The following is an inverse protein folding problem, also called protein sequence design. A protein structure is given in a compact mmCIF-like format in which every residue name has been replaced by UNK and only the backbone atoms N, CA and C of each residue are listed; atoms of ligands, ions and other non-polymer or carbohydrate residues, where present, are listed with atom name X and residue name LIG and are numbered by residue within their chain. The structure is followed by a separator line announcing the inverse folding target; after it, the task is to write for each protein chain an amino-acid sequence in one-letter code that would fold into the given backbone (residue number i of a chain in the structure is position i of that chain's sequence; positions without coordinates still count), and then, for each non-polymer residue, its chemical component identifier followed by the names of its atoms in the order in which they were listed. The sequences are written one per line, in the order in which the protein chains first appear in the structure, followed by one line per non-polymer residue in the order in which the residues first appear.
data_IF_022259075653
#
_entry.id   IF_022259075653
#
_cell.length_a   1.000
_cell.length_b   1.000
_cell.length_c   1.000
_cell.angle_alpha   90.00
_cell.angle_beta   90.00
_cell.angle_gamma   90.00
#
_symmetry.space_group_name_H-M   'P 1'
#
loop_
_entity.id
_entity.type
_entity.pdbx_description
1 polymer ?
#
# COMPACT_ATOMS: atom_id res chain seq x y z
N UNK A 1 -16.72 -9.17 -2.89
CA UNK A 1 -15.01 -8.86 -3.31
C UNK A 1 -14.15 -9.20 -2.10
N UNK A 2 -13.53 -10.87 -1.90
CA UNK A 2 -12.89 -11.23 -0.70
C UNK A 2 -12.45 -10.36 -0.34
N UNK A 3 -11.94 -9.38 0.79
CA UNK A 3 -11.18 -8.34 1.48
C UNK A 3 -10.19 -9.10 2.57
N UNK A 4 -9.12 -9.73 1.98
CA UNK A 4 -7.83 -10.07 2.35
C UNK A 4 -7.83 -9.56 3.78
N UNK A 5 -7.91 -9.81 5.19
CA UNK A 5 -7.30 -9.19 6.39
C UNK A 5 -5.96 -9.78 6.41
N UNK A 6 -5.42 -8.56 6.66
CA UNK A 6 -3.59 -8.52 7.04
C UNK A 6 -2.93 -7.93 7.97
N UNK A 7 -3.76 -8.66 8.99
CA UNK A 7 -3.46 -8.34 10.57
C UNK A 7 -1.99 -8.45 11.27
N UNK A 8 -1.19 -9.38 10.26
CA UNK A 8 0.10 -9.63 10.85
C UNK A 8 0.63 -9.46 9.08
N UNK A 9 1.77 -8.71 9.50
CA UNK A 9 3.19 -8.92 8.22
C UNK A 9 4.51 -9.43 9.33
N UNK A 10 4.57 -10.95 8.55
CA UNK A 10 5.49 -11.49 8.73
C UNK A 10 6.01 -12.48 7.42
N UNK A 11 7.11 -11.99 6.96
CA UNK A 11 8.10 -12.52 6.30
C UNK A 11 8.79 -14.21 6.26
N UNK A 12 8.68 -14.42 7.50
CA UNK A 12 8.88 -15.93 7.88
C UNK A 12 7.84 -16.43 7.75
N UNK A 13 6.58 -16.36 8.12
CA UNK A 13 5.22 -17.27 8.13
C UNK A 13 5.28 -17.52 5.89
N UNK A 14 4.47 -18.67 5.81
CA UNK A 14 4.08 -19.17 4.91
C UNK A 14 3.20 -18.55 4.35
N UNK A 15 3.33 -17.16 3.16
CA UNK A 15 2.02 -16.22 2.73
C UNK A 15 1.13 -17.33 2.11
N UNK A 16 1.59 -18.24 1.55
CA UNK A 16 0.51 -19.34 0.30
C UNK A 16 -0.38 -19.90 1.52
N UNK A 17 0.28 -20.27 2.70
CA UNK A 17 -1.19 -21.16 3.82
C UNK A 17 -1.86 -20.13 4.06
N UNK A 18 -1.47 -18.61 4.71
CA UNK A 18 -2.38 -17.53 4.76
C UNK A 18 -3.06 -16.88 4.27
N UNK A 19 -2.92 -17.09 3.04
CA UNK A 19 -4.19 -16.81 2.00
C UNK A 19 -3.90 -17.84 0.85
N UNK A 20 -4.86 -18.73 0.85
CA UNK A 20 -4.43 -19.73 0.30
C UNK A 20 -5.81 -19.64 -1.10
N UNK A 21 -6.59 -18.67 -1.07
CA UNK A 21 -7.53 -18.30 -2.23
C UNK A 21 -6.68 -17.13 -3.46
N UNK A 22 -5.54 -16.60 -2.76
CA UNK A 22 -4.66 -16.16 -3.67
C UNK A 22 -4.16 -17.01 -5.35
N UNK A 23 -3.45 -18.19 -4.42
CA UNK A 23 -3.16 -19.45 -5.56
C UNK A 23 -4.28 -20.07 -6.33
N UNK A 24 -5.36 -19.11 -6.34
CA UNK A 24 -6.39 -19.69 -7.52
C UNK A 24 -6.07 -18.54 -8.43
N UNK A 25 -5.47 -16.75 -8.47
CA UNK A 25 -5.52 -16.33 -9.47
C UNK A 25 -4.50 -16.03 -10.47
N UNK A 26 -5.18 -16.16 -11.76
CA UNK A 26 -4.24 -16.52 -12.81
C UNK A 26 -2.87 -15.16 -12.85
N UNK A 27 -2.82 -14.68 -12.16
CA UNK A 27 -1.87 -13.64 -11.98
C UNK A 27 -0.73 -14.26 -10.99
N UNK A 28 -0.94 -15.45 -10.14
CA UNK A 28 -0.23 -15.92 -8.98
C UNK A 28 0.28 -17.18 -9.09
N UNK A 29 -0.76 -17.58 -10.91
CA UNK A 29 -0.30 -19.16 -10.70
C UNK A 29 1.29 -19.47 -11.04
N UNK A 30 2.15 -18.61 -11.77
CA UNK A 30 3.55 -18.83 -11.83
C UNK A 30 4.25 -18.99 -10.65
N UNK A 31 4.07 -18.56 -9.50
CA UNK A 31 4.96 -18.06 -8.19
C UNK A 31 4.43 -19.94 -7.39
N UNK A 32 3.53 -20.26 -7.62
CA UNK A 32 3.38 -21.47 -6.79
C UNK A 32 4.09 -22.57 -6.54
N UNK A 33 4.78 -22.81 -7.59
CA UNK A 33 6.19 -23.90 -7.84
C UNK A 33 7.65 -22.95 -7.24
N UNK A 34 7.41 -21.38 -7.33
CA UNK A 34 8.79 -21.30 -7.30
C UNK A 34 9.51 -21.19 -5.75
N UNK A 35 10.81 -21.46 -6.15
CA UNK A 35 11.25 -21.35 -4.48
C UNK A 35 11.15 -19.91 -4.28
N UNK A 36 10.74 -19.53 -2.77
CA UNK A 36 10.91 -18.37 -2.45
C UNK A 36 9.51 -17.46 -2.88
N UNK A 37 8.72 -18.30 -3.50
CA UNK A 37 7.55 -17.17 -3.75
C UNK A 37 7.08 -16.52 -2.94
N UNK A 38 6.71 -17.25 -1.43
CA UNK A 38 6.14 -16.71 -0.41
C UNK A 38 6.76 -15.55 0.13
N UNK A 39 8.31 -15.61 -0.02
CA UNK A 39 8.59 -14.04 0.68
C UNK A 39 8.85 -13.28 -0.12
N UNK A 40 8.90 -13.34 -1.87
CA UNK A 40 8.40 -12.52 -2.85
C UNK A 40 6.93 -11.78 -2.89
N UNK A 41 5.95 -12.63 -2.49
CA UNK A 41 4.57 -12.04 -2.17
C UNK A 41 4.51 -11.02 -1.15
N UNK A 42 5.00 -12.25 0.36
CA UNK A 42 5.46 -11.02 0.85
C UNK A 42 5.95 -9.61 1.39
N UNK A 43 6.95 -9.52 0.09
CA UNK A 43 7.82 -8.45 0.11
C UNK A 43 6.71 -7.41 -0.83
N UNK A 44 6.15 -8.16 -1.60
CA UNK A 44 5.13 -7.44 -2.29
C UNK A 44 3.83 -6.62 -1.96
N UNK A 45 3.74 -7.32 -0.56
CA UNK A 45 2.58 -6.76 0.40
C UNK A 45 2.82 -5.94 1.10
N UNK A 46 4.22 -6.08 1.66
CA UNK A 46 5.06 -4.68 2.59
C UNK A 46 5.28 -3.58 1.51
N UNK A 47 5.13 -3.80 0.80
CA UNK A 47 5.17 -2.26 -0.65
C UNK A 47 3.82 -1.51 -1.29
N UNK A 48 2.82 -2.62 -1.05
CA UNK A 48 1.81 -1.93 -1.42
C UNK A 48 0.53 -1.44 -0.30
N UNK A 49 0.81 -2.38 0.82
CA UNK A 49 -0.20 -2.16 1.80
C UNK A 49 -0.07 -1.02 2.59
N UNK A 50 -0.90 -0.13 2.86
CA UNK A 50 -0.94 1.04 4.05
C UNK A 50 -0.78 0.65 5.59
N UNK A 51 -0.84 -0.15 5.68
CA UNK A 51 -0.47 -0.89 7.05
C UNK A 51 0.80 -1.46 7.31
N UNK A 52 1.73 -1.71 6.35
CA UNK A 52 3.15 -2.01 6.22
C UNK A 52 3.57 -1.23 6.57
N UNK A 53 4.50 -1.02 7.58
CA UNK A 53 5.88 -0.44 8.10
C UNK A 53 6.84 0.11 6.87
N UNK A 54 6.88 -0.60 5.86
CA UNK A 54 7.62 0.11 4.72
C UNK A 54 7.05 0.66 3.74
N UNK A 55 5.24 0.89 3.51
CA UNK A 55 4.70 1.52 3.00
C UNK A 55 5.07 3.32 3.01
N UNK A 56 5.10 3.15 1.41
CA UNK A 56 5.85 4.73 1.58
C UNK A 56 6.84 5.52 2.16
N UNK A 57 7.93 4.42 2.47
CA UNK A 57 8.99 4.89 3.57
C UNK A 57 10.18 4.78 1.95
N UNK A 58 10.59 6.21 2.32
CA UNK A 58 11.51 6.70 1.30
C UNK A 58 12.62 5.47 0.81
N UNK A 59 12.83 4.30 1.92
CA UNK A 59 13.94 3.81 1.68
C UNK A 59 13.11 2.26 1.72
N UNK A 60 11.92 2.41 1.70
CA UNK A 60 11.13 1.34 1.72
C UNK A 60 11.64 -0.18 0.43
N UNK A 61 11.66 -0.20 -0.91
CA UNK A 61 11.86 -0.68 -1.65
C UNK A 61 13.30 -1.42 -1.18
N UNK A 62 14.30 -0.59 -1.15
CA UNK A 62 15.56 -1.04 -0.17
C UNK A 62 16.02 -2.24 0.61
N UNK A 63 14.79 -1.62 1.60
CA UNK A 63 14.52 -2.40 2.96
C UNK A 63 14.16 -3.93 2.55
N UNK A 64 13.02 -3.74 2.00
CA UNK A 64 12.95 -5.46 1.33
C UNK A 64 13.44 -5.95 0.49
N UNK A 65 14.99 -5.45 -0.73
CA UNK A 65 15.64 -5.83 -1.57
C UNK A 65 16.91 -6.41 -0.27
N UNK A 66 16.85 -6.04 0.56
CA UNK A 66 18.01 -7.00 1.59
C UNK A 66 17.22 -7.41 2.07
N UNK A 67 15.88 -7.76 2.79
CA UNK A 67 15.55 -8.56 3.41
C UNK A 67 15.56 -9.77 2.32
N UNK A 68 14.91 -9.71 0.99
CA UNK A 68 14.51 -10.55 -0.34
C UNK A 68 16.07 -11.66 -0.11
N UNK A 69 17.05 -10.67 -0.17
CA UNK A 69 18.84 -11.02 -0.06
C UNK A 69 19.38 -11.77 0.51
N UNK A 70 18.81 -11.46 2.05
CA UNK A 70 19.19 -12.06 3.07
C UNK A 70 18.34 -13.60 3.00
N UNK A 71 17.47 -13.88 2.47
CA UNK A 71 16.34 -15.19 2.29
C UNK A 71 17.07 -16.10 0.82
N UNK A 72 18.50 -15.35 0.43
CA UNK A 72 18.84 -15.69 -0.65
C UNK A 72 18.53 -15.93 -2.37
N UNK A 73 17.70 -14.81 -2.08
CA UNK A 73 16.73 -13.95 -3.37
C UNK A 73 18.04 -13.04 -3.52
N UNK A 74 18.56 -13.51 -4.56
CA UNK A 74 19.49 -12.54 -5.35
C UNK A 74 19.10 -11.94 -6.62
N UNK A 75 19.82 -10.59 -7.67
CA UNK A 75 19.17 -10.24 -8.53
C UNK A 75 17.66 -10.08 -9.24
N UNK A 76 16.96 -9.63 -7.75
CA UNK A 76 15.40 -9.37 -7.93
C UNK A 76 15.66 -7.92 -8.83
N UNK A 77 14.60 -7.99 -9.67
CA UNK A 77 14.30 -6.69 -10.57
C UNK A 77 12.38 -6.59 -9.83
N UNK A 78 12.28 -5.72 -9.43
CA UNK A 78 11.01 -5.63 -8.66
C UNK A 78 10.11 -4.92 -9.56
N UNK A 79 10.50 -4.10 -10.93
CA UNK A 79 9.64 -3.48 -11.70
C UNK A 79 9.14 -5.04 -13.03
N UNK A 80 9.76 -5.72 -13.10
CA UNK A 80 9.43 -7.57 -14.02
C UNK A 80 7.98 -7.90 -13.27
N UNK A 81 7.30 -7.70 -11.60
CA UNK A 81 6.35 -7.65 -10.89
C UNK A 81 4.99 -6.66 -10.80
N UNK A 82 5.59 -5.34 -11.72
CA UNK A 82 4.50 -4.67 -11.79
C UNK A 82 3.54 -4.89 -11.87
N UNK A 83 2.88 -5.92 -12.69
CA UNK A 83 1.38 -6.22 -12.81
C UNK A 83 0.85 -7.32 -11.63
N UNK A 84 1.68 -7.87 -11.29
CA UNK A 84 1.43 -8.86 -9.85
C UNK A 84 1.41 -8.11 -8.34
N UNK A 85 1.92 -6.98 -8.34
CA UNK A 85 1.91 -6.20 -7.82
C UNK A 85 0.71 -4.90 -7.58
N UNK A 86 0.05 -4.67 -8.58
CA UNK A 86 -0.87 -4.15 -8.86
C UNK A 86 -2.37 -5.02 -8.91
N UNK A 87 -2.28 -6.09 -8.98
CA UNK A 87 -3.41 -7.13 -8.84
C UNK A 87 -3.42 -7.15 -7.59
N UNK A 88 -2.29 -7.97 -6.89
CA UNK A 88 -2.27 -7.75 -5.53
C UNK A 88 -2.51 -6.86 -4.63
N UNK A 89 -2.41 -5.33 -5.15
CA UNK A 89 -2.85 -4.36 -4.14
C UNK A 89 -4.49 -4.65 -4.31
N UNK A 90 -5.28 -4.61 -5.76
CA UNK A 90 -6.74 -4.56 -5.92
C UNK A 90 -7.10 -5.68 -5.03
N UNK A 91 -7.04 -7.14 -4.75
CA UNK A 91 -6.90 -7.99 -3.91
C UNK A 91 -7.10 -7.84 -2.41
N UNK A 92 -6.04 -6.81 -2.19
CA UNK A 92 -5.84 -6.88 -0.33
C UNK A 92 -6.71 -5.86 0.07
N UNK A 93 -6.48 -4.63 -0.74
CA UNK A 93 -6.98 -3.43 -0.40
C UNK A 93 -8.49 -3.60 -1.16
N UNK A 94 -8.91 -2.37 0.03
CA UNK A 94 -10.79 -1.71 -0.35
C UNK A 94 -10.24 -0.56 -1.36
N UNK A 95 -11.26 -0.82 -1.89
CA UNK A 95 -11.40 0.39 -2.84
C UNK A 95 -11.13 1.72 -2.20
N UNK A 96 -11.52 1.96 -1.13
CA UNK A 96 -11.38 3.35 -0.37
C UNK A 96 -9.55 3.36 -0.11
N UNK A 97 -8.93 2.02 0.62
CA UNK A 97 -7.57 1.93 0.70
C UNK A 97 -6.86 2.85 -0.62
N UNK A 98 -7.49 2.00 -1.61
CA UNK A 98 -6.81 2.05 -3.19
C UNK A 98 -6.54 3.50 -3.13
N UNK A 99 -7.94 4.54 -2.94
CA UNK A 99 -8.31 5.93 -3.59
C UNK A 99 -7.29 6.70 -2.71
N UNK A 100 -7.09 5.99 -1.42
CA UNK A 100 -6.10 6.38 -0.53
C UNK A 100 -4.76 6.87 -0.84
N UNK A 101 -4.25 5.54 -1.26
CA UNK A 101 -2.51 4.96 -1.73
C UNK A 101 -2.08 6.03 -3.02
N UNK A 102 -3.62 6.59 -3.78
CA UNK A 102 -3.46 7.14 -5.07
C UNK A 102 -2.99 8.66 -5.22
N UNK A 103 -3.73 9.27 -4.05
CA UNK A 103 -3.52 10.49 -3.04
C UNK A 103 -2.70 10.80 -2.41
N UNK A 104 -1.71 9.84 -2.07
CA UNK A 104 -1.13 10.05 -1.01
C UNK A 104 0.38 10.34 -2.36
N UNK A 105 0.46 9.13 -3.30
CA UNK A 105 1.53 8.99 -4.14
C UNK A 105 1.32 10.42 -5.05
N UNK A 106 0.13 10.96 -5.45
CA UNK A 106 -0.09 12.30 -6.60
C UNK A 106 0.64 13.42 -5.47
N UNK A 107 -0.08 13.50 -4.22
CA UNK A 107 0.66 14.64 -2.99
C UNK A 107 2.05 14.47 -3.14
N UNK A 108 2.79 13.11 -2.91
CA UNK A 108 4.06 13.18 -3.30
C UNK A 108 4.76 13.54 -4.46
N UNK A 109 4.68 13.03 -5.68
CA UNK A 109 5.16 13.60 -6.83
C UNK A 109 4.78 15.15 -7.69
N UNK A 110 3.61 15.23 -6.92
CA UNK A 110 3.48 17.60 -7.01
C UNK A 110 4.03 17.79 -5.51
N UNK A 111 4.57 17.57 -4.51
CA UNK A 111 5.22 17.92 -3.48
C UNK A 111 6.85 18.08 -4.57
N UNK A 112 7.17 16.81 -4.85
CA UNK A 112 8.85 16.74 -5.15
C UNK A 112 8.84 17.82 -7.04
N UNK A 113 7.80 17.60 -7.43
CA UNK A 113 8.04 18.62 -8.40
C UNK A 113 7.92 20.08 -8.30
N UNK A 114 7.01 20.52 -7.20
CA UNK A 114 7.07 21.75 -6.27
C UNK A 114 8.58 22.06 -6.05
N UNK A 115 9.11 20.97 -5.55
CA UNK A 115 10.43 21.56 -4.72
C UNK A 115 11.54 21.80 -6.03
N UNK A 116 11.57 21.12 -7.31
CA UNK A 116 12.20 21.35 -8.16
C UNK A 116 12.28 22.27 -9.41
N UNK A 117 11.42 23.04 -8.94
CA UNK A 117 10.72 24.27 -9.78
C UNK A 117 11.65 25.78 -8.92
N UNK A 118 12.42 26.36 -10.11
CA UNK A 118 12.92 27.60 -9.46
C UNK A 118 12.03 28.46 -9.56
N UNK A 119 12.07 28.83 -7.89
CA UNK A 119 11.20 30.39 -7.64
C UNK A 119 11.56 31.88 -7.70
N UNK A 120 10.81 32.18 -9.04
CA UNK A 120 11.24 33.43 -9.32
C UNK A 120 10.14 34.57 -9.08
N UNK A 121 10.50 35.91 -9.62
CA UNK A 121 8.91 36.87 -9.73
C UNK A 121 8.29 36.47 -10.55
N UNK A 122 8.45 35.49 -11.96
CA UNK A 122 7.17 35.86 -13.04
C UNK A 122 6.32 34.30 -12.12
N UNK A 123 6.86 32.76 -11.47
CA UNK A 123 6.26 32.07 -11.48
C UNK A 123 6.10 32.04 -9.86
N UNK A 124 6.46 32.18 -8.79
CA UNK A 124 6.16 32.46 -7.48
C UNK A 124 5.21 32.44 -7.02
N UNK A 125 4.31 33.69 -7.90
CA UNK A 125 2.92 33.83 -7.54
C UNK A 125 2.06 32.27 -8.17
N UNK A 126 2.70 31.86 -8.97
CA UNK A 126 1.81 30.25 -9.61
C UNK A 126 2.03 29.31 -8.67
N UNK A 127 3.25 29.05 -7.84
CA UNK A 127 3.69 27.88 -7.29
C UNK A 127 3.45 28.28 -5.80
N UNK A 128 2.92 29.23 -5.16
CA UNK A 128 2.10 29.47 -3.93
C UNK A 128 0.63 29.59 -4.26
N UNK A 129 0.29 29.29 -5.04
CA UNK A 129 -1.34 28.70 -5.41
C UNK A 129 -1.24 27.58 -5.61
N UNK A 130 -0.15 27.13 -5.92
CA UNK A 130 -0.11 25.44 -6.56
C UNK A 130 0.15 25.00 -4.71
N UNK A 131 1.13 25.54 -4.14
CA UNK A 131 1.41 25.04 -2.69
C UNK A 131 -0.13 25.09 -1.59
N UNK A 132 -0.69 26.31 -1.93
CA UNK A 132 -2.24 26.26 -1.59
C UNK A 132 -3.19 25.34 -1.60
N UNK A 133 -3.41 24.99 -3.11
CA UNK A 133 -4.13 23.95 -3.40
C UNK A 133 -3.24 22.35 -2.36
N UNK A 134 -2.19 22.47 -3.04
CA UNK A 134 -2.06 21.27 -2.42
C UNK A 134 -2.18 21.08 -0.94
N UNK A 135 -2.18 21.91 -0.11
CA UNK A 135 -2.76 21.55 1.04
C UNK A 135 -3.97 21.42 1.36
N UNK A 136 -4.95 21.95 0.46
CA UNK A 136 -6.45 21.84 0.58
C UNK A 136 -6.41 20.36 0.34
N UNK A 137 -5.68 19.72 -0.66
CA UNK A 137 -6.12 18.47 -1.62
C UNK A 137 -5.65 17.29 -0.26
N UNK A 138 -4.81 17.95 0.63
CA UNK A 138 -4.20 17.07 1.77
C UNK A 138 -5.40 17.44 3.41
N UNK A 139 -5.56 18.39 3.32
CA UNK A 139 -6.88 18.31 4.22
C UNK A 139 -8.20 17.46 3.66
N UNK A 140 -8.34 17.70 2.59
CA UNK A 140 -9.30 16.74 2.30
C UNK A 140 -9.73 15.03 2.15
N UNK A 141 -7.96 14.42 1.88
CA UNK A 141 -7.43 13.21 1.86
C UNK A 141 -7.77 13.16 3.43
N UNK A 142 -7.08 13.93 4.73
CA UNK A 142 -7.12 13.76 5.91
C UNK A 142 -8.74 13.92 6.32
N UNK A 143 -9.44 14.26 6.30
CA UNK A 143 -10.88 14.28 6.31
C UNK A 143 -11.89 13.61 6.03
N UNK A 144 -11.56 12.59 4.48
CA UNK A 144 -11.72 11.19 4.13
C UNK A 144 -11.56 9.79 5.27
N UNK A 145 -10.13 10.40 5.39
CA UNK A 145 -9.35 9.27 6.49
C UNK A 145 -10.22 9.13 7.49
N UNK A 146 -10.38 10.15 8.25
CA UNK A 146 -10.99 10.29 9.32
C UNK A 146 -12.26 9.43 9.48
N UNK A 147 -13.47 9.68 8.45
CA UNK A 147 -14.56 9.26 8.27
C UNK A 147 -14.48 7.81 8.35
N UNK A 148 -13.43 7.02 7.28
CA UNK A 148 -13.20 5.98 7.37
C UNK A 148 -12.69 5.30 8.29
N UNK A 149 -11.93 5.81 9.58
CA UNK A 149 -11.64 5.15 10.86
C UNK A 149 -13.17 5.44 11.54
N UNK A 150 -14.05 6.05 11.50
CA UNK A 150 -14.72 6.32 12.21
C UNK A 150 -16.04 4.99 11.54
N UNK A 151 -15.96 4.95 10.42
CA UNK A 151 -16.64 3.94 10.21
C UNK A 151 -16.53 2.38 10.28
N UNK A 152 -14.92 1.89 10.45
CA UNK A 152 -14.44 0.54 10.88
C UNK A 152 -14.64 1.02 12.42
N UNK A 153 -14.49 1.66 13.33
CA UNK A 153 -15.21 1.45 14.73
C UNK A 153 -17.00 1.35 15.11
N UNK A 154 -17.12 1.98 14.05
CA UNK A 154 -18.55 1.90 14.71
C UNK A 154 -19.23 0.44 14.15
N UNK A 155 -18.78 -0.02 13.01
CA UNK A 155 -18.88 -1.43 12.64
C UNK A 155 -18.26 -2.55 13.72
N UNK A 156 -17.25 -2.59 14.23
CA UNK A 156 -17.18 -3.29 15.58
C UNK A 156 -17.76 -3.08 16.94
N UNK A 157 -18.26 -2.33 17.03
CA UNK A 157 -19.19 -1.75 18.15
C UNK A 157 -20.75 -2.72 17.95
N UNK A 158 -21.05 -2.55 16.65
CA UNK A 158 -22.48 -3.32 16.35
C UNK A 158 -22.37 -4.56 16.78
N UNK A 159 -21.00 -5.52 15.73
CA UNK A 159 -21.14 -6.39 16.20
C UNK A 159 -20.25 -7.37 17.27
N UNK A 160 -19.72 -6.43 18.58
CA UNK A 160 -20.01 -6.93 20.31
C UNK A 160 -21.40 -6.89 20.90
N UNK A 161 -22.16 -5.44 20.48
CA UNK A 161 -23.53 -5.52 20.92
C UNK A 161 -24.48 -6.83 20.39
N UNK A 162 -23.95 -7.57 19.33
CA UNK A 162 -24.62 -8.79 19.01
C UNK A 162 -24.80 -10.18 20.02
N UNK A 163 -23.34 -10.07 20.31
CA UNK A 163 -22.74 -11.38 21.14
C UNK A 163 -22.75 -11.38 22.48
N UNK A 164 -23.28 -10.60 23.14
CA UNK A 164 -23.72 -10.49 24.42
C UNK A 164 -25.33 -10.52 24.70
N UNK A 165 -26.19 -10.99 23.59
CA UNK A 165 -27.19 -11.64 24.21
C UNK A 165 -27.38 -13.33 23.70
N UNK A 166 -26.14 -14.00 23.88
CA UNK A 166 -26.61 -15.75 23.79
C UNK A 166 -26.41 -16.40 24.79
#
# INVERSE_FOLDING_TARGET
MIQIRTDSFDISEDFWKKFPSLKASVYFMKFKNEKHSSHLMWAFLYLIHPDSPFYSHPTGEEEILKMLTNEGITDIDLTKYAAQMAELEKMCLSELQRTMAFWETKLRERREWLLDQEYNMKDGPKLDKMMESTGKMAETYAKALQQLKSEKEFSNKTSESDNDDL
#
